data_IF_009947422701
#
_entry.id   IF_009947422701
#
_cell.length_a   1.000
_cell.length_b   1.000
_cell.length_c   1.000
_cell.angle_alpha   90.00
_cell.angle_beta   90.00
_cell.angle_gamma   90.00
#
_symmetry.space_group_name_H-M   'P 1'
#
loop_
_entity.id
_entity.type
_entity.pdbx_description
1 polymer ?
#
# COMPACT_ATOMS: atom_id res chain seq x y z
N UNK A 1 25.63 7.11 26.91
CA UNK A 1 25.60 7.43 25.45
C UNK A 1 24.11 6.29 24.96
N UNK A 2 22.84 7.17 24.72
CA UNK A 2 21.84 5.78 24.39
C UNK A 2 21.90 5.08 22.82
N UNK A 3 21.72 4.10 22.73
CA UNK A 3 21.97 3.58 21.22
C UNK A 3 20.86 4.35 20.44
N UNK A 4 21.14 4.41 18.97
CA UNK A 4 20.55 4.69 18.44
C UNK A 4 19.26 4.10 17.97
N UNK A 5 17.95 4.97 17.87
CA UNK A 5 16.77 3.93 17.67
C UNK A 5 17.26 3.01 16.10
N UNK A 6 16.57 1.81 16.39
CA UNK A 6 17.12 1.39 14.91
C UNK A 6 15.95 1.77 14.01
N UNK A 7 16.64 1.44 13.13
CA UNK A 7 15.38 1.67 11.85
C UNK A 7 14.40 1.28 11.46
N UNK A 8 13.19 2.41 11.44
CA UNK A 8 11.93 2.05 11.46
C UNK A 8 11.73 1.68 10.23
N UNK A 9 11.33 -0.34 10.76
CA UNK A 9 11.27 -1.58 9.23
C UNK A 9 9.82 -0.81 8.95
N UNK A 10 10.03 -0.98 7.91
CA UNK A 10 8.67 -1.68 6.60
C UNK A 10 7.80 -2.59 6.96
N UNK A 11 6.57 -2.58 7.40
CA UNK A 11 5.64 -3.23 7.84
C UNK A 11 4.17 -2.95 6.87
N UNK A 12 3.30 -4.18 7.00
CA UNK A 12 2.18 -4.36 6.31
C UNK A 12 1.26 -3.24 6.71
N UNK A 13 1.31 -3.57 8.13
CA UNK A 13 0.42 -2.69 8.81
C UNK A 13 0.65 -1.09 8.64
N UNK A 14 1.97 -0.75 8.50
CA UNK A 14 2.15 0.95 8.56
C UNK A 14 1.49 0.90 6.52
N UNK A 15 2.05 -0.14 5.97
CA UNK A 15 1.86 0.20 4.43
C UNK A 15 -0.21 -0.08 3.95
N UNK A 16 -0.67 -0.08 5.19
CA UNK A 16 -2.29 -0.06 4.88
C UNK A 16 -2.75 1.14 5.66
N UNK A 17 -2.16 1.92 6.52
CA UNK A 17 -2.70 2.75 7.98
C UNK A 17 -3.08 3.81 6.85
N UNK A 18 -4.05 4.80 7.43
CA UNK A 18 -4.13 6.10 7.18
C UNK A 18 -3.44 6.71 7.02
N UNK A 19 -2.68 7.02 8.44
CA UNK A 19 -1.71 7.68 9.35
C UNK A 19 -0.10 7.66 8.34
N UNK A 20 -0.37 6.66 7.22
CA UNK A 20 1.17 7.00 6.66
C UNK A 20 1.35 7.88 6.23
N UNK A 21 2.73 8.76 5.82
CA UNK A 21 2.75 9.87 4.92
C UNK A 21 3.29 9.26 3.27
N UNK A 22 3.02 10.64 2.40
CA UNK A 22 2.76 10.16 1.53
C UNK A 22 4.07 9.59 0.52
N UNK A 23 5.15 10.23 1.04
CA UNK A 23 6.37 10.20 1.02
C UNK A 23 6.80 8.30 1.34
N UNK A 24 6.80 8.01 2.33
CA UNK A 24 6.62 7.12 2.65
C UNK A 24 5.87 6.14 2.30
N UNK A 25 4.64 6.29 1.47
CA UNK A 25 3.75 5.03 0.88
C UNK A 25 4.69 5.47 -0.56
N UNK A 26 4.91 6.05 -1.06
CA UNK A 26 6.01 5.96 -2.15
C UNK A 26 7.51 5.45 -2.04
N UNK A 27 8.14 5.69 -0.80
CA UNK A 27 9.24 4.80 -0.71
C UNK A 27 9.06 3.60 -0.54
N UNK A 28 7.96 2.72 0.37
CA UNK A 28 7.17 1.42 0.02
C UNK A 28 7.12 1.24 -1.47
N UNK A 29 6.23 1.88 -2.31
CA UNK A 29 5.67 1.72 -3.90
C UNK A 29 7.41 1.01 -4.28
N UNK A 30 8.46 2.52 -4.04
CA UNK A 30 9.32 1.87 -5.10
C UNK A 30 10.53 0.98 -4.52
N UNK A 31 10.70 0.64 -3.00
CA UNK A 31 12.15 0.17 -2.79
C UNK A 31 11.33 -1.32 -1.96
N UNK A 32 9.98 -1.49 -1.61
CA UNK A 32 9.50 -2.78 -0.92
C UNK A 32 8.44 -3.70 -1.55
N UNK A 33 8.98 -3.97 -2.68
CA UNK A 33 8.22 -5.12 -3.55
C UNK A 33 7.26 -5.57 -2.93
N UNK A 34 7.32 -6.44 -1.80
CA UNK A 34 6.50 -7.24 -1.01
C UNK A 34 5.79 -6.95 -0.43
N UNK A 35 5.28 -5.94 -0.38
CA UNK A 35 4.91 -4.35 0.69
C UNK A 35 3.52 -3.62 -0.22
N UNK A 36 3.70 -4.16 -1.51
CA UNK A 36 3.39 -3.44 -2.67
C UNK A 36 1.88 -3.85 -2.50
N UNK A 37 1.30 -4.76 -2.32
CA UNK A 37 -0.08 -5.51 -2.22
C UNK A 37 -0.92 -4.88 -1.30
N UNK A 38 -0.23 -4.39 -0.05
CA UNK A 38 -0.55 -3.87 1.22
C UNK A 38 -0.85 -2.39 0.84
N UNK A 39 -0.72 -1.66 -0.01
CA UNK A 39 -0.68 -0.43 -0.38
C UNK A 39 -2.12 -0.10 -1.20
N UNK A 40 -2.18 -1.14 -1.69
CA UNK A 40 -3.74 -1.50 -2.81
C UNK A 40 -4.91 -0.89 -1.81
N UNK A 41 -4.66 -1.64 -0.23
CA UNK A 41 -5.84 -1.43 1.08
C UNK A 41 -5.23 0.17 1.82
N UNK A 42 -4.54 0.67 1.46
CA UNK A 42 -4.33 2.11 1.98
C UNK A 42 -5.37 3.20 2.06
N UNK A 43 -6.18 3.67 2.91
CA UNK A 43 -7.12 4.73 2.45
C UNK A 43 -6.39 5.88 1.98
N UNK A 44 -5.04 6.18 2.15
CA UNK A 44 -4.26 7.56 1.85
C UNK A 44 -3.66 6.79 0.61
N UNK A 45 -3.82 5.62 -0.11
CA UNK A 45 -2.82 6.06 -1.29
C UNK A 45 -3.79 6.33 -2.60
N UNK A 46 -3.08 7.63 -3.00
CA UNK A 46 -3.10 7.96 -4.14
C UNK A 46 -3.72 7.19 -5.15
N UNK A 47 -4.43 8.07 -6.59
CA UNK A 47 -4.60 7.53 -7.69
C UNK A 47 -3.66 7.15 -8.48
N UNK A 48 -2.98 7.97 -8.26
CA UNK A 48 -1.73 8.38 -9.36
C UNK A 48 -0.81 7.03 -8.43
N UNK A 49 -0.72 6.57 -7.56
CA UNK A 49 0.05 5.47 -6.74
C UNK A 49 -0.32 3.99 -7.05
N UNK A 50 -1.76 4.21 -7.09
CA UNK A 50 -2.67 2.99 -7.62
C UNK A 50 -2.87 2.57 -8.79
N UNK A 51 -2.07 3.41 -9.56
CA UNK A 51 -1.87 3.59 -11.54
C UNK A 51 -0.89 3.06 -11.24
N UNK A 52 0.59 3.44 -10.79
CA UNK A 52 1.32 3.22 -10.92
C UNK A 52 1.91 1.07 -10.12
N UNK A 53 1.01 1.16 -9.23
CA UNK A 53 1.09 -0.09 -8.64
C UNK A 53 0.42 -1.00 -9.67
N UNK A 54 -0.77 -1.05 -10.38
CA UNK A 54 -1.19 -1.53 -11.13
C UNK A 54 -0.03 -2.01 -12.51
N UNK A 55 0.87 -1.16 -12.72
CA UNK A 55 1.78 -1.09 -13.89
C UNK A 55 3.30 -2.00 -13.21
N UNK A 56 3.60 -1.77 -12.08
CA UNK A 56 4.49 -2.44 -11.01
C UNK A 56 4.48 -3.82 -10.25
N UNK A 57 3.03 -3.98 -10.07
CA UNK A 57 3.01 -4.31 -8.78
C UNK A 57 2.82 -6.22 -8.75
N UNK A 58 3.26 -7.15 -10.26
CA UNK A 58 2.80 -8.04 -10.53
C UNK A 58 1.46 -9.00 -9.58
N UNK A 59 1.62 -10.02 -9.88
CA UNK A 59 0.78 -10.59 -9.48
C UNK A 59 -0.57 -10.10 -8.19
N UNK A 60 0.61 -10.50 -7.39
CA UNK A 60 -0.45 -10.36 -5.39
C UNK A 60 -0.57 -8.92 -5.77
N UNK A 61 -0.33 -7.82 -6.16
CA UNK A 61 -1.23 -6.56 -6.48
C UNK A 61 -2.44 -6.52 -7.22
N UNK A 62 -2.12 -6.82 -8.71
CA UNK A 62 -3.72 -6.95 -9.55
C UNK A 62 -4.53 -8.01 -8.80
N UNK A 63 -4.06 -9.16 -8.05
CA UNK A 63 -5.35 -9.70 -7.26
C UNK A 63 -5.90 -8.48 -5.91
N UNK A 64 -5.11 -8.13 -5.02
CA UNK A 64 -5.75 -7.25 -4.49
C UNK A 64 -6.14 -5.85 -4.61
N UNK A 65 -6.42 -5.50 -5.85
CA UNK A 65 -6.91 -4.63 -6.65
C UNK A 65 -8.54 -4.77 -7.00
N UNK A 66 -7.96 -5.96 -7.55
CA UNK A 66 -9.80 -6.88 -8.24
C UNK A 66 -10.40 -7.17 -6.61
N UNK A 67 -9.93 -7.48 -5.78
CA UNK A 67 -10.59 -7.79 -4.53
C UNK A 67 -10.87 -6.82 -4.01
N UNK A 68 -10.25 -5.32 -4.19
CA UNK A 68 -10.92 -3.97 -3.63
C UNK A 68 -11.89 -3.51 -4.06
N UNK A 69 -11.86 -3.53 -5.64
CA UNK A 69 -12.97 -3.15 -6.79
C UNK A 69 -14.11 -4.08 -6.33
N UNK A 70 -14.14 -5.23 -6.28
CA UNK A 70 -15.20 -6.44 -6.02
C UNK A 70 -16.24 -5.83 -4.24
N UNK A 71 -15.45 -5.89 -3.75
CA UNK A 71 -15.66 -4.69 -2.11
C UNK A 71 -16.22 -3.96 -2.79
N UNK A 72 -15.46 -3.04 -3.27
CA UNK A 72 -16.18 -1.60 -3.83
C UNK A 72 -17.68 -1.78 -4.25
N UNK A 73 -17.94 -2.43 -5.31
CA UNK A 73 -19.22 -3.10 -6.16
C UNK A 73 -20.26 -3.29 -5.37
N UNK A 74 -19.71 -4.32 -4.38
CA UNK A 74 -20.73 -4.78 -3.42
C UNK A 74 -21.13 -3.66 -2.78
N UNK A 75 -20.16 -2.81 -1.83
CA UNK A 75 -20.94 -1.99 -0.93
C UNK A 75 -21.60 -0.54 -1.70
N UNK A 76 -21.72 -0.07 -2.79
CA UNK A 76 -22.50 0.61 -4.03
C UNK A 76 -23.90 -0.12 -3.99
N UNK A 77 -24.61 -1.45 -3.98
CA UNK A 77 -25.22 -2.48 -4.34
C UNK A 77 -25.91 -2.56 -2.85
N UNK A 78 -25.75 -2.33 -1.85
CA UNK A 78 -26.56 -2.38 -0.90
C UNK A 78 -27.52 -1.02 -0.03
#
# INVERSE_FOLDING_TARGET
MEPPTPPIALTPLMACSPDTPQDVLWHIAEYAPHLRRWLVANPAATPAMLEYLAQVGGKDVGEALNILLESLEAHDSA
#
